data_IF_707845189452
#
_entry.id   IF_707845189452
#
_cell.length_a   1.000
_cell.length_b   1.000
_cell.length_c   1.000
_cell.angle_alpha   90.00
_cell.angle_beta   90.00
_cell.angle_gamma   90.00
#
_symmetry.space_group_name_H-M   'P 1'
#
loop_
_entity.id
_entity.type
_entity.pdbx_description
1 polymer ?
#
# COMPACT_ATOMS: atom_id res chain seq x y z
N UNK A 1 16.29 11.34 -26.47
CA UNK A 1 15.83 9.94 -26.32
C UNK A 1 15.33 9.26 -25.47
N UNK A 2 16.13 9.14 -23.94
CA UNK A 2 15.94 8.23 -22.98
C UNK A 2 14.98 8.87 -21.86
N UNK A 3 14.47 9.75 -21.96
CA UNK A 3 13.20 9.63 -20.90
C UNK A 3 11.91 9.44 -21.74
N UNK A 4 11.32 9.34 -22.89
CA UNK A 4 10.49 8.52 -23.36
C UNK A 4 10.54 6.69 -22.39
N UNK A 5 11.17 6.13 -22.99
CA UNK A 5 11.34 4.60 -22.50
C UNK A 5 11.07 4.55 -20.85
N UNK A 6 11.58 5.47 -20.46
CA UNK A 6 11.36 5.83 -18.67
C UNK A 6 10.05 5.86 -18.23
N UNK A 7 9.69 7.09 -18.85
CA UNK A 7 7.58 7.13 -19.07
C UNK A 7 7.24 6.26 -19.66
N UNK A 8 7.19 5.53 -20.38
CA UNK A 8 6.69 4.41 -20.55
C UNK A 8 6.73 3.28 -19.75
N UNK A 9 7.60 3.08 -19.12
CA UNK A 9 7.88 1.79 -17.95
C UNK A 9 7.37 2.22 -16.95
N UNK A 10 7.20 3.51 -16.26
CA UNK A 10 7.13 4.27 -15.21
C UNK A 10 4.82 3.87 -15.27
N UNK A 11 4.94 3.96 -16.49
CA UNK A 11 3.10 3.85 -16.64
C UNK A 11 2.80 2.31 -16.34
N UNK A 12 3.67 1.24 -17.21
CA UNK A 12 3.20 0.36 -17.29
C UNK A 12 3.42 -0.26 -15.82
N UNK A 13 4.62 -0.36 -14.93
CA UNK A 13 4.20 -0.14 -13.80
C UNK A 13 2.93 0.23 -12.91
N UNK A 14 2.81 1.42 -12.89
CA UNK A 14 1.70 1.97 -12.36
C UNK A 14 0.33 1.02 -13.02
N UNK A 15 0.21 0.67 -13.98
CA UNK A 15 -0.93 -0.10 -14.10
C UNK A 15 -1.12 -1.64 -14.06
N UNK A 16 -0.22 -1.96 -13.34
CA UNK A 16 0.23 -3.37 -13.02
C UNK A 16 -0.41 -3.62 -11.96
N UNK A 17 0.74 -2.52 -11.36
CA UNK A 17 0.23 -1.97 -9.38
C UNK A 17 -0.99 -1.66 -9.70
N UNK A 18 -2.14 -1.36 -10.58
CA UNK A 18 -3.44 -0.74 -10.11
C UNK A 18 -4.16 -2.60 -10.01
N UNK A 19 -3.66 -3.08 -11.06
CA UNK A 19 -4.54 -4.33 -11.96
C UNK A 19 -4.04 -5.39 -10.63
N UNK A 20 -2.99 -5.69 -10.07
CA UNK A 20 -2.84 -6.43 -8.58
C UNK A 20 -3.57 -6.24 -7.38
N UNK A 21 -3.88 -4.32 -7.29
CA UNK A 21 -4.91 -3.56 -6.16
C UNK A 21 -6.34 -4.20 -6.34
N UNK A 22 -6.49 -4.18 -7.65
CA UNK A 22 -8.09 -4.64 -8.04
C UNK A 22 -8.22 -5.90 -7.90
N UNK A 23 -7.42 -7.30 -8.47
CA UNK A 23 -7.49 -8.25 -7.93
C UNK A 23 -7.69 -8.71 -6.72
N UNK A 24 -6.56 -8.54 -5.97
CA UNK A 24 -6.80 -8.35 -4.54
C UNK A 24 -8.22 -8.14 -4.22
N UNK A 25 -8.43 -6.94 -4.29
CA UNK A 25 -9.40 -6.52 -3.55
C UNK A 25 -10.97 -7.42 -4.62
N UNK A 26 -10.83 -8.06 -5.34
CA UNK A 26 -11.87 -8.61 -6.14
C UNK A 26 -11.71 -10.72 -5.01
N UNK A 27 -10.58 -10.76 -4.80
CA UNK A 27 -10.17 -12.54 -4.25
C UNK A 27 -10.76 -12.10 -2.86
N UNK A 28 -10.36 -10.94 -1.88
CA UNK A 28 -10.97 -11.09 -0.94
C UNK A 28 -12.31 -10.54 -0.10
N UNK A 29 -12.93 -10.23 -1.47
CA UNK A 29 -14.19 -9.25 -1.41
C UNK A 29 -13.91 -8.04 -0.35
N UNK A 30 -12.98 -7.58 -0.26
CA UNK A 30 -12.93 -5.86 0.29
C UNK A 30 -13.20 -5.21 -0.33
N UNK A 31 -13.50 -3.97 0.79
CA UNK A 31 -14.11 -2.76 0.27
C UNK A 31 -13.12 -1.49 -0.41
N UNK A 32 -11.54 -1.86 -0.18
CA UNK A 32 -11.07 -1.21 -0.66
C UNK A 32 -9.14 -2.29 -0.49
N UNK A 33 -8.56 -1.74 -1.30
CA UNK A 33 -7.36 -2.33 -1.15
C UNK A 33 -6.09 -1.76 -1.85
N UNK A 34 -5.09 -1.76 -1.93
CA UNK A 34 -3.32 -0.85 -2.40
C UNK A 34 -2.32 -1.62 -2.61
N UNK A 35 -1.29 -0.87 -3.36
CA UNK A 35 -0.27 -1.43 -3.41
C UNK A 35 0.66 -0.03 -2.82
N UNK A 36 1.31 -0.39 -1.38
CA UNK A 36 2.58 0.40 -1.38
C UNK A 36 3.94 0.26 -1.69
N UNK A 37 4.61 1.34 -2.14
CA UNK A 37 6.04 0.98 -2.12
C UNK A 37 7.12 1.61 -1.02
N UNK A 38 8.27 0.84 -0.70
CA UNK A 38 8.91 1.44 0.00
C UNK A 38 9.57 2.91 -0.65
N UNK A 39 9.71 4.16 -0.02
CA UNK A 39 10.50 5.52 -0.81
C UNK A 39 11.36 5.84 0.27
N UNK A 40 12.32 6.76 -0.13
CA UNK A 40 12.65 7.96 0.81
C UNK A 40 14.00 6.61 1.68
N UNK A 41 14.70 6.42 0.92
CA UNK A 41 15.44 5.33 2.03
C UNK A 41 14.66 4.13 3.07
N UNK A 42 13.72 3.86 2.82
CA UNK A 42 12.88 2.78 3.44
C UNK A 42 12.20 3.66 4.74
N UNK A 43 12.23 5.24 5.04
CA UNK A 43 11.71 5.84 5.83
C UNK A 43 10.08 5.76 5.78
N UNK A 44 9.69 6.13 4.62
CA UNK A 44 8.33 5.84 4.18
C UNK A 44 7.31 4.90 3.23
N UNK A 45 6.41 4.88 3.33
CA UNK A 45 5.62 3.88 2.06
C UNK A 45 4.55 4.81 1.22
N UNK A 46 4.71 4.55 -0.01
CA UNK A 46 4.13 5.96 -1.00
C UNK A 46 2.98 4.55 -1.41
N UNK A 47 1.49 5.23 -1.17
CA UNK A 47 0.74 4.45 -1.66
C UNK A 47 0.64 4.50 -3.53
N UNK A 48 1.20 3.35 -4.29
CA UNK A 48 1.06 3.53 -5.71
C UNK A 48 0.13 3.30 -6.42
N UNK A 49 -0.73 2.34 -5.92
CA UNK A 49 -1.73 2.09 -6.45
C UNK A 49 -2.74 1.81 -5.45
N UNK A 50 -4.29 1.88 -5.66
CA UNK A 50 -5.33 2.16 -4.69
C UNK A 50 -6.95 1.92 -5.03
N UNK A 51 -7.61 1.22 -4.54
CA UNK A 51 -8.85 1.27 -5.46
C UNK A 51 -10.47 1.50 -4.29
N UNK A 52 -11.37 1.55 -4.50
CA UNK A 52 -12.61 1.70 -3.85
C UNK A 52 -12.28 2.56 -3.17
N UNK A 53 -13.30 3.31 -2.25
CA UNK A 53 -13.57 4.44 -1.05
C UNK A 53 -12.19 4.79 -0.81
N UNK A 54 -11.15 3.96 -0.12
CA UNK A 54 -9.79 4.73 -0.14
C UNK A 54 -9.09 5.62 -1.30
N UNK A 55 -9.10 5.11 -2.70
CA UNK A 55 -8.89 5.80 -3.59
C UNK A 55 -8.22 7.25 -3.87
N UNK A 56 -8.90 8.03 -2.93
CA UNK A 56 -8.25 9.15 -2.31
C UNK A 56 -6.93 9.75 -1.33
N UNK A 57 -6.53 8.43 -1.23
CA UNK A 57 -5.18 8.68 -0.22
C UNK A 57 -4.03 8.63 -1.56
N UNK A 58 -4.06 8.04 -3.21
CA UNK A 58 -3.03 7.69 -4.10
C UNK A 58 -2.15 8.92 -3.54
N UNK A 59 -0.52 8.47 -3.78
CA UNK A 59 0.65 8.99 -3.85
C UNK A 59 0.93 10.03 -1.97
N UNK A 60 -0.08 9.37 -0.97
CA UNK A 60 0.01 9.83 0.29
C UNK A 60 1.40 8.89 0.88
N UNK A 61 2.01 9.53 1.82
CA UNK A 61 2.92 8.57 2.36
C UNK A 61 2.39 7.89 3.68
N UNK A 62 2.81 6.94 4.20
CA UNK A 62 2.81 6.28 5.39
C UNK A 62 3.81 6.01 6.20
N UNK A 63 4.22 6.47 7.36
CA UNK A 63 5.45 6.52 7.97
C UNK A 63 5.70 4.86 7.97
N UNK A 64 7.09 4.20 7.71
CA UNK A 64 7.19 2.67 8.01
C UNK A 64 7.66 2.41 9.67
N UNK A 65 8.18 3.38 10.64
CA UNK A 65 8.03 3.41 12.28
C UNK A 65 6.44 3.91 12.68
N UNK A 66 6.08 3.10 13.21
CA UNK A 66 4.60 2.84 13.92
C UNK A 66 3.78 3.14 12.78
N UNK A 67 3.41 1.90 12.07
CA UNK A 67 2.97 1.59 11.30
C UNK A 67 2.43 0.28 11.03
N UNK A 68 1.39 -0.55 10.83
CA UNK A 68 0.91 -1.74 10.41
C UNK A 68 1.95 -2.19 9.32
N UNK A 69 2.07 -1.26 8.28
CA UNK A 69 2.43 -1.74 6.64
C UNK A 69 4.11 -2.01 6.97
N UNK A 70 4.39 -0.75 7.74
CA UNK A 70 5.97 -0.50 8.03
C UNK A 70 6.55 -1.97 8.84
N UNK A 71 5.82 -2.37 9.78
CA UNK A 71 5.89 -3.76 10.85
C UNK A 71 5.99 -4.95 9.56
N UNK A 72 5.01 -4.95 8.80
CA UNK A 72 4.95 -6.10 7.31
C UNK A 72 5.96 -5.93 6.45
N UNK A 73 7.10 -4.76 6.61
CA UNK A 73 8.37 -4.26 5.66
C UNK A 73 9.16 -4.82 6.51
N UNK A 74 9.37 -4.60 7.97
CA UNK A 74 10.30 -4.68 8.78
C UNK A 74 10.48 -6.02 9.06
N UNK A 75 9.21 -7.01 9.24
CA UNK A 75 9.26 -8.30 9.59
C UNK A 75 9.34 -9.26 8.35
N UNK A 76 9.06 -8.81 7.27
CA UNK A 76 8.72 -9.01 5.73
C UNK A 76 7.48 -10.33 5.90
N UNK A 77 6.61 -10.44 7.08
CA UNK A 77 5.84 -10.97 7.41
C UNK A 77 4.01 -10.46 7.26
N UNK A 78 3.62 -11.37 6.78
CA UNK A 78 2.05 -11.10 6.93
C UNK A 78 1.49 -10.64 8.05
N UNK A 79 0.49 -9.70 8.30
CA UNK A 79 -0.06 -9.35 9.31
C UNK A 79 -1.40 -9.42 8.93
N UNK A 80 -2.56 -9.42 10.02
CA UNK A 80 -4.14 -9.33 10.15
C UNK A 80 -4.50 -8.70 10.86
N UNK A 81 -4.97 -7.67 11.16
CA UNK A 81 -5.55 -6.73 11.93
C UNK A 81 -7.29 -7.07 12.08
N UNK A 82 -8.33 -7.38 12.79
CA UNK A 82 -9.57 -7.57 13.16
C UNK A 82 -9.78 -6.28 13.35
N UNK A 83 -9.08 -5.25 14.12
CA UNK A 83 -9.62 -4.21 14.77
C UNK A 83 -9.19 -3.48 14.35
N UNK A 84 -8.65 -2.49 13.41
CA UNK A 84 -7.83 -1.43 13.17
C UNK A 84 -8.00 -0.14 14.03
N UNK A 85 -9.08 0.57 15.04
CA UNK A 85 -9.12 1.34 15.52
C UNK A 85 -8.74 0.88 17.24
N UNK A 86 -8.80 -0.80 17.51
CA UNK A 86 -8.15 -0.60 18.39
C UNK A 86 -6.93 -1.51 18.54
N UNK A 87 -6.08 -1.78 17.03
CA UNK A 87 -4.52 -1.74 16.97
C UNK A 87 -3.52 -0.81 17.09
N UNK A 88 -3.02 -0.58 18.03
CA UNK A 88 -1.90 0.20 18.77
C UNK A 88 -0.56 0.36 17.12
N UNK A 89 -0.68 -0.37 16.39
CA UNK A 89 -0.04 -0.57 14.96
C UNK A 89 -0.24 0.36 14.37
N UNK A 90 -1.60 1.24 14.15
CA UNK A 90 -2.60 1.71 13.32
C UNK A 90 -1.89 2.77 13.27
N UNK A 91 -1.43 3.43 12.22
CA UNK A 91 -0.94 4.71 11.28
C UNK A 91 -2.34 5.54 11.34
N UNK A 92 -2.71 6.37 12.21
CA UNK A 92 -3.82 7.01 11.35
C UNK A 92 -3.71 8.10 10.85
N UNK A 93 -3.65 8.01 9.55
CA UNK A 93 -3.44 9.38 8.61
C UNK A 93 -4.00 10.96 8.61
N UNK A 94 -3.33 11.50 8.86
CA UNK A 94 -3.88 12.92 8.92
C UNK A 94 -4.94 13.75 7.50
N UNK A 95 -6.01 14.10 7.54
CA UNK A 95 -7.00 14.74 6.94
C UNK A 95 -7.79 13.74 6.12
N UNK A 96 -8.33 12.22 7.25
CA UNK A 96 -9.14 11.09 6.65
C UNK A 96 -9.94 10.91 7.43
N UNK A 97 -11.29 10.92 7.22
CA UNK A 97 -12.17 10.92 7.71
C UNK A 97 -13.17 9.76 8.19
N UNK A 98 -12.41 8.44 7.64
CA UNK A 98 -12.72 7.26 7.29
C UNK A 98 -11.66 5.90 8.35
N UNK A 99 -12.63 4.95 8.42
CA UNK A 99 -11.97 4.02 10.14
C UNK A 99 -12.34 2.88 8.90
N UNK A 100 -10.84 2.32 8.54
CA UNK A 100 -10.86 1.12 8.22
C UNK A 100 -11.15 0.23 9.32
N UNK A 101 -11.47 -1.09 9.42
CA UNK A 101 -12.26 -1.74 10.38
C UNK A 101 -11.37 -2.88 10.82
N UNK A 102 -10.66 -3.51 9.16
CA UNK A 102 -10.11 -4.57 9.23
C UNK A 102 -8.80 -4.61 8.01
N UNK A 103 -7.59 -5.29 8.33
CA UNK A 103 -6.78 -4.87 7.19
C UNK A 103 -6.06 -6.63 7.34
N UNK A 104 -5.96 -7.20 5.70
CA UNK A 104 -5.26 -8.01 5.56
C UNK A 104 -3.98 -7.03 4.85
N UNK A 105 -2.74 -6.89 5.39
CA UNK A 105 -1.34 -6.42 5.07
C UNK A 105 -0.22 -7.74 4.77
N UNK A 106 0.02 -7.96 3.33
CA UNK A 106 1.14 -8.87 2.93
C UNK A 106 2.31 -8.41 2.61
N UNK A 107 3.66 -8.72 2.95
CA UNK A 107 4.96 -8.11 1.94
C UNK A 107 5.21 -8.56 0.42
N UNK A 108 4.78 -7.47 -0.24
CA UNK A 108 5.54 -7.23 -1.87
C UNK A 108 6.91 -7.25 -2.05
N UNK A 109 7.51 -8.50 -2.64
CA UNK A 109 8.88 -8.69 -2.60
C UNK A 109 8.67 -8.78 -4.28
N UNK A 110 10.01 -7.79 -4.36
CA UNK A 110 10.49 -7.65 -6.02
C UNK A 110 11.05 -8.90 -5.95
N UNK A 111 11.14 -9.82 -6.57
CA UNK A 111 11.46 -11.30 -7.58
C UNK A 111 12.89 -10.34 -7.71
N UNK A 112 13.71 -9.79 -7.58
CA UNK A 112 14.98 -9.23 -7.79
C UNK A 112 15.49 -10.61 -8.91
N UNK A 113 16.74 -9.83 -10.22
CA UNK A 113 17.16 -10.64 -10.64
C UNK A 113 17.72 -11.72 -9.70
#
# INVERSE_FOLDING_TARGET
MLAFGALLASSELSDLLQEIADAAVELLEAESGGVALVVEEGRFLRVAAITGPLSVIRDRLIPVDGSLMGSVVTSETPVLSNDMDADPRTYRMPGLDFVLRTAAIVPLRSAGP
#
